data_IF_168331699391
#
_entry.id   IF_168331699391
#
_cell.length_a   1.000
_cell.length_b   1.000
_cell.length_c   1.000
_cell.angle_alpha   90.00
_cell.angle_beta   90.00
_cell.angle_gamma   90.00
#
_symmetry.space_group_name_H-M   'P 1'
#
loop_
_entity.id
_entity.type
_entity.pdbx_description
1 polymer ?
#
# COMPACT_ATOMS: atom_id res chain seq x y z
N UNK A 1 -9.31 5.20 15.93
CA UNK A 1 -8.31 6.42 15.62
C UNK A 1 -8.18 6.75 14.32
N UNK A 2 -7.32 5.92 14.12
CA UNK A 2 -6.40 6.00 12.27
C UNK A 2 -7.30 6.38 11.41
N UNK A 3 -8.79 5.55 11.44
CA UNK A 3 -9.68 6.13 10.28
C UNK A 3 -10.31 7.16 10.36
N UNK A 4 -10.49 8.01 12.08
CA UNK A 4 -11.00 9.07 11.90
C UNK A 4 -9.91 10.18 11.36
N UNK A 5 -8.83 9.81 11.55
CA UNK A 5 -7.51 11.18 11.39
C UNK A 5 -7.37 11.31 9.77
N UNK A 6 -7.59 9.61 9.07
CA UNK A 6 -7.24 9.61 7.55
C UNK A 6 -8.66 10.36 6.94
N UNK A 7 -9.96 10.02 7.69
CA UNK A 7 -11.16 10.82 6.84
C UNK A 7 -11.70 9.40 5.76
N UNK A 8 -12.89 9.88 5.77
CA UNK A 8 -13.92 9.14 4.61
C UNK A 8 -13.55 8.80 3.33
N UNK A 9 -12.63 9.47 3.07
CA UNK A 9 -12.02 9.10 1.53
C UNK A 9 -10.91 8.57 1.26
N UNK A 10 -10.39 8.16 3.23
CA UNK A 10 -9.34 6.58 2.86
C UNK A 10 -10.14 5.56 3.05
N UNK A 11 -9.22 4.58 1.63
CA UNK A 11 -9.64 3.55 1.39
C UNK A 11 -9.24 2.43 2.63
N UNK A 12 -9.98 1.68 3.46
CA UNK A 12 -9.67 0.98 4.79
C UNK A 12 -9.64 -0.59 4.29
N UNK A 13 -8.00 -1.16 4.29
CA UNK A 13 -8.60 -2.55 3.47
C UNK A 13 -7.65 -3.63 4.57
N UNK A 14 -8.06 -4.50 5.14
CA UNK A 14 -7.97 -5.43 6.39
C UNK A 14 -7.97 -6.54 5.90
N UNK A 15 -6.89 -7.67 6.03
CA UNK A 15 -6.83 -8.73 5.39
C UNK A 15 -7.75 -9.71 6.27
N UNK A 16 -8.33 -10.71 5.96
CA UNK A 16 -9.63 -11.64 5.96
C UNK A 16 -8.94 -12.85 6.15
N UNK A 17 -8.49 -13.67 7.39
CA UNK A 17 -8.01 -14.88 6.98
C UNK A 17 -8.74 -16.18 6.42
N UNK A 18 -8.73 -16.54 6.11
CA UNK A 18 -9.15 -17.93 5.56
C UNK A 18 -10.54 -18.82 6.36
N UNK A 19 -11.37 -18.71 6.19
CA UNK A 19 -12.64 -19.71 6.59
C UNK A 19 -13.91 -18.62 7.15
N UNK A 20 -14.89 -19.09 8.06
CA UNK A 20 -16.04 -18.27 8.79
C UNK A 20 -15.91 -17.47 9.57
N UNK A 21 -15.09 -17.33 10.19
CA UNK A 21 -13.81 -16.56 11.10
C UNK A 21 -13.50 -15.11 10.71
N UNK A 22 -12.62 -15.44 9.59
CA UNK A 22 -12.19 -14.13 8.57
C UNK A 22 -13.27 -13.28 8.24
N UNK A 23 -14.22 -14.27 7.97
CA UNK A 23 -15.70 -13.34 7.58
C UNK A 23 -16.55 -12.83 8.13
N UNK A 24 -16.52 -12.98 9.25
CA UNK A 24 -17.14 -12.70 10.42
C UNK A 24 -16.38 -11.34 11.38
N UNK A 25 -15.06 -11.29 11.57
CA UNK A 25 -14.34 -10.63 11.79
C UNK A 25 -14.64 -9.41 10.65
N UNK A 26 -14.42 -9.41 9.43
CA UNK A 26 -14.75 -8.44 7.97
C UNK A 26 -15.95 -7.82 8.01
N UNK A 27 -16.84 -8.71 8.25
CA UNK A 27 -18.36 -8.06 8.22
C UNK A 27 -18.69 -7.41 10.06
N UNK A 28 -18.12 -7.71 10.93
CA UNK A 28 -18.36 -7.04 12.16
C UNK A 28 -17.71 -5.42 11.81
N UNK A 29 -16.32 -5.21 11.83
CA UNK A 29 -15.66 -4.47 11.63
C UNK A 29 -16.87 -3.45 10.15
N UNK A 30 -16.78 -3.86 9.06
CA UNK A 30 -17.58 -3.13 8.54
C UNK A 30 -18.97 -3.08 9.09
N UNK A 31 -19.66 -3.38 9.59
CA UNK A 31 -21.12 -3.20 10.17
C UNK A 31 -21.22 -2.00 11.17
N UNK A 32 -20.32 -2.77 12.46
CA UNK A 32 -20.12 -2.04 13.70
C UNK A 32 -19.31 -1.20 13.77
N UNK A 33 -18.34 -1.26 13.56
CA UNK A 33 -16.75 -0.53 13.48
C UNK A 33 -16.34 1.06 13.28
N UNK A 34 -17.08 0.23 11.24
CA UNK A 34 -16.92 0.98 10.23
C UNK A 34 -17.33 1.38 9.69
N UNK A 35 -18.61 1.56 9.96
CA UNK A 35 -20.06 1.73 9.06
C UNK A 35 -20.05 2.60 7.83
N UNK A 36 -19.28 3.61 8.53
CA UNK A 36 -19.20 5.13 7.52
C UNK A 36 -18.15 5.19 6.55
N UNK A 37 -17.28 4.55 6.56
CA UNK A 37 -16.02 4.25 6.09
C UNK A 37 -15.82 3.26 4.70
N UNK A 38 -14.93 3.75 3.92
CA UNK A 38 -14.71 2.28 2.67
C UNK A 38 -14.03 1.81 2.93
N UNK A 39 -14.92 0.79 3.80
CA UNK A 39 -13.62 -0.65 4.60
C UNK A 39 -14.14 -1.94 3.72
N UNK A 40 -13.17 -2.64 3.54
CA UNK A 40 -13.37 -3.96 2.51
C UNK A 40 -11.92 -4.97 3.04
N UNK A 41 -12.93 -5.94 3.64
CA UNK A 41 -11.87 -7.04 3.84
C UNK A 41 -11.47 -7.91 2.52
N UNK A 42 -10.00 -8.63 2.71
CA UNK A 42 -9.42 -8.43 1.61
C UNK A 42 -8.83 -9.91 1.74
N UNK A 43 -8.79 -10.80 0.81
CA UNK A 43 -8.16 -12.69 0.96
C UNK A 43 -7.12 -12.10 0.17
N UNK A 44 -5.83 -12.06 0.46
CA UNK A 44 -4.70 -12.17 0.11
C UNK A 44 -4.11 -13.50 -0.59
N UNK A 45 -3.45 -13.91 -1.62
CA UNK A 45 -2.73 -15.11 -2.48
C UNK A 45 -1.34 -14.81 -2.40
N UNK A 46 -0.86 -15.98 -2.73
CA UNK A 46 0.59 -16.13 -2.82
C UNK A 46 1.36 -15.62 -1.26
N UNK A 47 2.73 -16.22 -1.45
CA UNK A 47 3.43 -15.61 -0.37
C UNK A 47 3.69 -14.09 -0.22
N UNK A 48 4.13 -14.02 0.92
CA UNK A 48 4.75 -12.67 1.51
C UNK A 48 5.61 -11.83 0.99
N UNK A 49 6.62 -12.91 0.02
CA UNK A 49 7.62 -12.62 -0.85
C UNK A 49 6.90 -12.03 -2.12
N UNK A 50 6.47 -13.44 -2.67
CA UNK A 50 5.57 -12.84 -4.15
C UNK A 50 4.45 -11.54 -3.62
N UNK A 51 3.80 -11.32 -3.01
CA UNK A 51 3.26 -10.01 -2.92
C UNK A 51 4.04 -8.80 -2.31
N UNK A 52 5.67 -8.84 -2.01
CA UNK A 52 6.39 -7.61 -1.64
C UNK A 52 7.01 -7.81 -3.15
N UNK A 53 7.20 -8.66 -3.92
CA UNK A 53 8.37 -8.51 -4.97
C UNK A 53 7.56 -7.34 -6.07
N UNK A 54 6.25 -6.57 -6.30
CA UNK A 54 6.37 -5.57 -7.09
C UNK A 54 6.49 -4.82 -6.92
N UNK A 55 6.74 -4.27 -5.30
CA UNK A 55 7.01 -2.66 -4.30
C UNK A 55 8.46 -3.04 -4.71
N UNK A 56 8.83 -3.84 -4.13
CA UNK A 56 10.72 -4.11 -4.37
C UNK A 56 11.57 -3.44 -5.73
N UNK A 57 10.64 -4.22 -6.44
CA UNK A 57 11.07 -3.66 -8.14
C UNK A 57 10.72 -2.21 -7.98
N UNK A 58 9.73 -1.76 -7.55
CA UNK A 58 9.17 -0.26 -7.71
C UNK A 58 10.04 0.52 -6.99
N UNK A 59 10.58 0.49 -5.78
CA UNK A 59 11.74 0.99 -4.49
C UNK A 59 13.01 0.38 -5.61
N UNK A 60 13.24 -0.23 -6.02
CA UNK A 60 14.27 -0.67 -6.71
C UNK A 60 14.94 1.15 -8.33
N UNK A 61 13.64 0.77 -8.72
CA UNK A 61 13.42 1.98 -9.64
C UNK A 61 13.36 3.16 -9.49
N UNK A 62 13.61 3.47 -7.88
CA UNK A 62 13.04 4.99 -7.57
C UNK A 62 12.13 5.44 -7.60
N UNK A 63 11.21 4.70 -7.88
CA UNK A 63 9.54 4.96 -7.80
C UNK A 63 8.89 5.43 -6.78
N UNK A 64 9.63 5.09 -5.56
CA UNK A 64 8.72 5.28 -4.18
C UNK A 64 9.89 6.26 -3.01
N UNK A 65 9.14 6.92 -2.85
CA UNK A 65 9.70 8.07 -1.69
C UNK A 65 8.81 8.03 -0.78
N UNK A 66 9.49 7.88 0.73
CA UNK A 66 9.21 7.82 2.22
C UNK A 66 9.72 9.65 2.62
N UNK A 67 8.44 9.94 3.52
CA UNK A 67 9.07 11.26 3.62
C UNK A 67 9.50 10.76 4.92
N UNK A 68 10.67 12.19 5.39
CA UNK A 68 11.75 12.11 6.42
C UNK A 68 10.44 12.20 7.73
N UNK A 69 9.56 12.81 7.58
CA UNK A 69 8.95 13.00 8.81
C UNK A 69 7.93 12.09 8.75
N UNK A 70 8.07 11.10 7.85
CA UNK A 70 7.07 9.94 7.99
C UNK A 70 7.32 9.32 9.56
N UNK A 71 5.71 9.24 10.43
CA UNK A 71 5.95 8.77 11.64
C UNK A 71 6.18 7.15 11.59
N UNK A 72 7.12 6.29 12.17
CA UNK A 72 7.48 4.97 12.39
C UNK A 72 8.40 5.06 11.46
N UNK A 73 9.56 6.02 10.82
CA UNK A 73 9.81 5.50 9.53
C UNK A 73 11.04 4.54 10.14
N UNK A 74 11.75 5.10 10.93
CA UNK A 74 12.89 4.21 11.91
C UNK A 74 12.60 2.54 11.56
N UNK A 75 11.40 2.45 12.78
CA UNK A 75 10.57 1.06 12.66
C UNK A 75 10.05 0.38 11.30
N UNK A 76 9.89 0.89 10.04
CA UNK A 76 9.72 0.68 8.56
C UNK A 76 10.74 0.36 8.32
N UNK A 77 11.66 1.23 8.38
CA UNK A 77 12.94 0.27 8.00
C UNK A 77 13.78 -0.30 8.30
N UNK A 78 13.71 -0.37 9.61
CA UNK A 78 14.07 -1.77 10.74
C UNK A 78 13.44 -2.68 10.07
N UNK A 79 12.35 -2.84 9.94
CA UNK A 79 11.38 -4.20 8.67
C UNK A 79 11.57 -4.38 7.49
N UNK A 80 11.70 -3.56 6.79
CA UNK A 80 12.05 -3.74 5.43
C UNK A 80 13.92 -4.10 5.59
N UNK A 81 15.04 -3.93 6.14
CA UNK A 81 16.21 -4.29 5.94
C UNK A 81 16.32 -5.77 6.52
N UNK A 82 15.30 -6.20 7.12
CA UNK A 82 15.11 -7.68 8.36
C UNK A 82 14.56 -8.66 7.15
N UNK A 83 13.49 -7.90 6.59
CA UNK A 83 12.31 -8.47 5.95
C UNK A 83 12.75 -9.83 4.18
N UNK A 84 12.66 -11.07 4.56
CA UNK A 84 11.32 -11.70 5.13
C UNK A 84 11.74 -12.45 6.41
N UNK A 85 12.66 -12.45 6.88
CA UNK A 85 13.51 -13.48 8.24
C UNK A 85 13.27 -12.57 9.26
N UNK A 86 12.49 -11.57 9.72
CA UNK A 86 12.73 -10.49 10.62
C UNK A 86 11.57 -11.11 11.29
N UNK A 87 11.43 -10.91 12.87
CA UNK A 87 10.40 -11.25 13.80
C UNK A 87 8.68 -10.46 13.10
N UNK A 88 8.97 -9.03 12.64
CA UNK A 88 7.70 -8.65 12.79
C UNK A 88 7.94 -8.22 10.78
N UNK A 89 7.03 -7.97 10.06
CA UNK A 89 6.71 -8.22 8.66
C UNK A 89 5.15 -7.65 8.68
N UNK A 90 4.89 -6.87 9.82
CA UNK A 90 3.44 -6.44 9.47
C UNK A 90 3.24 -4.84 8.63
N UNK A 91 4.29 -4.17 8.45
CA UNK A 91 4.53 -2.80 7.67
C UNK A 91 4.53 -2.98 6.31
N UNK A 92 5.68 -4.02 6.30
CA UNK A 92 6.10 -4.26 4.68
C UNK A 92 4.93 -5.24 3.93
N UNK A 93 3.83 -6.14 4.69
CA UNK A 93 2.88 -6.43 4.23
C UNK A 93 1.48 -5.46 3.85
N UNK A 94 1.39 -4.49 4.83
CA UNK A 94 0.36 -3.66 4.26
C UNK A 94 0.70 -2.77 2.99
N UNK A 95 2.36 -2.23 3.28
CA UNK A 95 3.25 -1.66 2.54
C UNK A 95 2.46 -2.34 0.69
N UNK A 96 2.77 -3.33 0.72
CA UNK A 96 3.24 -4.25 -0.20
C UNK A 96 1.26 -4.36 -0.82
N UNK A 97 0.84 -4.32 0.24
CA UNK A 97 -0.99 -4.91 -0.28
C UNK A 97 -1.20 -3.41 -0.47
N UNK A 98 -1.07 -2.44 -0.06
CA UNK A 98 -1.58 -0.83 -0.47
C UNK A 98 -0.92 -0.55 -1.92
N UNK A 99 0.54 -0.65 -2.42
CA UNK A 99 1.05 -0.89 -3.30
C UNK A 99 0.60 -1.70 -4.54
N UNK A 100 0.52 -2.83 -4.17
CA UNK A 100 -0.36 -4.24 -5.06
C UNK A 100 -1.92 -3.42 -5.36
N UNK A 101 -2.54 -3.05 -4.69
CA UNK A 101 -4.05 -2.41 -4.97
C UNK A 101 -3.92 -1.00 -5.91
N UNK A 102 -2.76 -0.36 -5.60
CA UNK A 102 -3.10 1.13 -6.54
C UNK A 102 -2.19 0.81 -8.14
N UNK A 103 -1.31 0.05 -7.92
CA UNK A 103 -0.59 -0.96 -9.39
C UNK A 103 -2.10 -1.75 -9.99
N UNK A 104 -2.79 -2.70 -9.88
CA UNK A 104 -3.96 -3.20 -10.05
C UNK A 104 -4.97 -2.05 -10.49
N UNK A 105 -5.32 -1.04 -9.65
CA UNK A 105 -6.58 0.13 -10.11
C UNK A 105 -5.82 0.84 -11.25
N UNK A 106 -4.79 1.28 -11.45
CA UNK A 106 -4.23 1.85 -12.19
C UNK A 106 -3.91 0.65 -14.11
N UNK A 107 -3.66 -0.22 -13.42
CA UNK A 107 -3.56 -1.10 -15.10
C UNK A 107 -5.43 -1.38 -15.27
N UNK A 108 -6.12 -1.13 -14.44
CA UNK A 108 -7.80 -1.31 -15.03
C UNK A 108 -8.39 0.15 -15.33
N UNK A 109 -7.49 1.71 -15.30
CA UNK A 109 -8.08 2.32 -15.85
C UNK A 109 -6.94 2.78 -16.88
N UNK A 110 -5.98 2.26 -16.96
CA UNK A 110 -4.81 2.71 -18.35
C UNK A 110 -6.06 2.69 -19.78
N UNK A 111 -6.26 3.48 -20.94
CA UNK A 111 -6.86 3.67 -21.97
C UNK A 111 -6.22 2.39 -22.62
N UNK A 112 -6.75 1.24 -22.80
CA UNK A 112 -6.74 0.39 -24.07
C UNK A 112 -6.26 0.93 -25.47
N UNK A 113 -4.85 0.93 -25.80
CA UNK A 113 -4.77 1.94 -26.94
C UNK A 113 -3.39 2.84 -27.15
N UNK A 114 -2.79 2.75 -25.94
CA UNK A 114 -1.75 3.35 -26.18
C UNK A 114 -0.45 2.24 -25.95
N UNK A 115 0.67 2.66 -27.02
CA UNK A 115 1.69 1.79 -27.83
C UNK A 115 2.54 2.46 -26.80
N UNK A 116 3.39 1.92 -26.29
CA UNK A 116 4.55 2.22 -25.84
C UNK A 116 5.51 3.35 -26.43
N UNK A 117 5.00 4.05 -26.60
CA UNK A 117 6.04 5.47 -26.58
C UNK A 117 6.70 5.78 -25.27
N UNK A 118 7.91 5.79 -25.24
CA UNK A 118 8.58 6.02 -23.44
C UNK A 118 8.21 7.62 -23.12
N UNK A 119 8.06 7.67 -21.94
CA UNK A 119 7.72 9.15 -21.32
C UNK A 119 7.61 9.13 -20.14
N UNK A 120 8.52 9.55 -19.44
CA UNK A 120 8.52 9.65 -17.96
C UNK A 120 8.08 10.88 -17.55
N UNK A 121 6.16 10.73 -16.90
CA UNK A 121 5.84 11.57 -16.67
C UNK A 121 5.81 11.95 -15.92
N UNK A 122 7.09 12.29 -15.11
CA UNK A 122 7.92 13.23 -13.73
C UNK A 122 8.85 13.88 -14.43
N UNK A 123 8.49 15.25 -14.82
CA UNK A 123 8.87 16.18 -15.15
C UNK A 123 9.65 16.89 -14.46
N UNK A 124 11.01 16.69 -14.10
CA UNK A 124 12.03 17.27 -13.27
C UNK A 124 11.49 19.33 -12.87
N UNK A 125 10.25 19.55 -13.06
CA UNK A 125 10.31 20.89 -12.88
C UNK A 125 9.80 21.40 -11.70
N UNK A 126 9.37 20.66 -10.73
CA UNK A 126 8.56 21.11 -9.36
C UNK A 126 9.32 21.47 -8.06
N UNK A 127 10.57 21.38 -8.44
CA UNK A 127 11.19 21.14 -7.17
C UNK A 127 12.69 22.13 -7.62
N UNK A 128 11.93 23.57 -7.51
CA UNK A 128 12.72 25.06 -7.31
C UNK A 128 13.36 25.10 -6.80
N UNK A 129 14.93 25.26 -6.41
CA UNK A 129 15.87 25.86 -5.86
C UNK A 129 15.40 26.64 -4.46
N UNK A 130 14.63 26.30 -3.58
CA UNK A 130 15.37 27.31 -2.61
C UNK A 130 16.46 27.37 -2.00
N UNK A 131 17.34 28.08 -2.38
CA UNK A 131 19.04 28.28 -1.49
C UNK A 131 18.25 29.74 -0.13
N UNK A 132 19.36 28.68 0.73
CA UNK A 132 19.60 29.32 1.87
C UNK A 132 19.44 28.37 3.18
#
# INVERSE_FOLDING_TARGET
>A
DCAVSDGRRCEIRMEQEPGSSGEMVTDHYKRQVLPEYNFDGIRLTGSKTERASLVSAACQAGKVCILRRCRNKNAFDDEIDSFPYGSHDDMVDAFSDAYNFFANKAKRHAPVGVSKAGGSYWSKERYGRGGF
#
